data_IF_881598104021
#
_entry.id   IF_881598104021
#
_cell.length_a   1.000
_cell.length_b   1.000
_cell.length_c   1.000
_cell.angle_alpha   90.00
_cell.angle_beta   90.00
_cell.angle_gamma   90.00
#
_symmetry.space_group_name_H-M   'P 1'
#
loop_
_entity.id
_entity.type
_entity.pdbx_description
1 polymer ?
#
# COMPACT_ATOMS: atom_id res chain seq x y z
N UNK A 1 5.51 -40.41 3.79
CA UNK A 1 4.56 -40.60 2.62
C UNK A 1 2.90 -39.99 3.99
N UNK A 2 2.69 -40.69 5.16
CA UNK A 2 1.76 -40.34 6.01
C UNK A 2 1.95 -39.05 6.61
N UNK A 3 3.37 -38.96 7.68
CA UNK A 3 3.48 -37.47 8.19
C UNK A 3 3.53 -36.72 7.67
N UNK A 4 4.04 -36.53 5.79
CA UNK A 4 4.23 -35.42 5.08
C UNK A 4 2.25 -34.62 4.45
N UNK A 5 1.64 -35.91 4.15
CA UNK A 5 0.16 -35.64 4.28
C UNK A 5 -0.58 -34.83 5.37
N UNK A 6 -0.36 -35.25 6.50
CA UNK A 6 -0.86 -35.31 7.69
C UNK A 6 -0.17 -33.45 7.95
N UNK A 7 1.08 -33.04 7.87
CA UNK A 7 1.40 -31.57 7.74
C UNK A 7 0.74 -30.46 6.96
N UNK A 8 0.64 -30.96 5.85
CA UNK A 8 0.07 -30.27 5.04
C UNK A 8 -0.89 -30.24 5.02
N UNK A 9 -2.29 -30.67 5.42
CA UNK A 9 -3.31 -30.61 5.71
C UNK A 9 -3.84 -29.97 7.38
N UNK A 10 -2.54 -30.15 8.02
CA UNK A 10 -2.98 -28.97 9.38
C UNK A 10 -2.49 -27.80 8.83
N UNK A 11 -1.41 -27.27 7.75
CA UNK A 11 -1.14 -25.97 7.45
C UNK A 11 -2.02 -25.60 6.14
N UNK A 12 -3.08 -26.32 5.54
CA UNK A 12 -4.27 -25.89 4.90
C UNK A 12 -5.47 -25.41 6.31
N UNK A 13 -5.19 -26.24 6.55
CA UNK A 13 -6.58 -25.75 7.65
C UNK A 13 -6.16 -24.64 8.70
N UNK A 14 -5.01 -23.79 8.71
CA UNK A 14 -4.69 -22.55 9.70
C UNK A 14 -3.96 -22.15 8.15
N UNK A 15 -4.06 -21.21 7.24
CA UNK A 15 -3.02 -20.29 6.13
C UNK A 15 -3.18 -18.86 6.86
N UNK A 16 -4.27 -18.84 7.74
CA UNK A 16 -3.44 -16.96 8.92
C UNK A 16 -2.03 -16.68 8.68
N UNK A 17 -1.06 -17.53 9.09
CA UNK A 17 0.21 -17.14 9.33
C UNK A 17 1.15 -16.53 8.26
N UNK A 18 0.79 -17.48 7.02
CA UNK A 18 1.38 -16.92 5.72
C UNK A 18 0.30 -15.69 5.17
N UNK A 19 -0.92 -15.99 5.63
CA UNK A 19 -1.67 -14.48 4.92
C UNK A 19 -0.92 -12.90 5.76
N UNK A 20 -1.10 -13.28 6.72
CA UNK A 20 -0.49 -12.26 7.89
C UNK A 20 1.22 -11.50 7.23
N UNK A 21 2.04 -12.81 6.66
CA UNK A 21 3.18 -12.30 6.25
C UNK A 21 2.72 -11.90 4.40
N UNK A 22 1.88 -11.98 4.03
CA UNK A 22 1.34 -11.57 2.81
C UNK A 22 1.04 -10.13 2.87
N UNK A 23 0.45 -9.57 4.00
CA UNK A 23 0.08 -8.37 5.08
C UNK A 23 1.19 -7.58 4.90
N UNK A 24 2.54 -8.05 5.38
CA UNK A 24 3.45 -6.89 5.89
C UNK A 24 4.44 -6.92 4.57
N UNK A 25 4.05 -7.82 3.13
CA UNK A 25 4.87 -7.77 2.34
C UNK A 25 4.26 -6.72 1.58
N UNK A 26 2.24 -6.56 1.27
CA UNK A 26 1.74 -5.73 1.01
C UNK A 26 2.01 -4.15 2.00
N UNK A 27 2.16 -4.12 3.44
CA UNK A 27 2.46 -2.74 3.98
C UNK A 27 3.81 -2.39 3.60
N UNK A 28 4.97 -3.28 3.34
CA UNK A 28 6.47 -2.57 2.71
C UNK A 28 6.25 -2.38 1.64
N UNK A 29 5.31 -3.31 0.50
CA UNK A 29 5.18 -2.63 -0.95
C UNK A 29 4.73 -0.91 -0.86
N UNK A 30 3.62 -0.93 -0.27
CA UNK A 30 3.10 0.68 0.28
C UNK A 30 3.81 1.44 0.79
N UNK A 31 4.91 1.05 1.46
CA UNK A 31 5.74 2.27 1.91
C UNK A 31 6.58 2.67 1.04
N UNK A 32 7.12 1.75 0.22
CA UNK A 32 8.24 2.20 -0.64
C UNK A 32 7.09 2.86 -1.86
N UNK A 33 6.15 2.43 -2.16
CA UNK A 33 5.32 2.87 -3.64
C UNK A 33 5.04 4.73 -2.73
N UNK A 34 5.16 5.00 -1.35
CA UNK A 34 4.95 6.26 -0.78
C UNK A 34 6.27 7.56 -0.87
N UNK A 35 7.30 6.29 0.01
CA UNK A 35 8.82 7.05 -0.23
C UNK A 35 9.63 7.23 -1.79
N UNK A 36 8.93 6.65 -3.10
CA UNK A 36 9.55 6.83 -4.15
C UNK A 36 8.19 7.95 -4.94
N UNK A 37 7.41 8.35 -4.06
CA UNK A 37 6.47 9.62 -4.75
C UNK A 37 5.89 8.66 -6.41
N UNK A 38 5.28 7.84 -5.86
CA UNK A 38 4.19 6.65 -6.51
C UNK A 38 5.04 6.00 -7.32
N UNK A 39 4.42 4.58 -7.60
CA UNK A 39 4.91 3.50 -8.60
C UNK A 39 3.76 2.76 -9.21
N UNK A 40 2.95 3.17 -9.28
CA UNK A 40 1.57 3.25 -10.04
C UNK A 40 1.62 2.90 -11.92
N UNK A 41 0.72 1.78 -12.75
CA UNK A 41 0.99 1.68 -13.70
C UNK A 41 -0.48 3.24 -14.25
N UNK A 42 -1.67 2.77 -13.83
CA UNK A 42 -2.69 3.69 -14.28
C UNK A 42 -3.45 4.31 -12.70
N UNK A 43 -4.14 5.60 -12.51
CA UNK A 43 -4.95 5.73 -11.27
C UNK A 43 -6.04 4.67 -10.84
N UNK A 44 -6.67 4.15 -11.29
CA UNK A 44 -7.40 3.02 -10.83
C UNK A 44 -6.88 1.61 -11.04
N UNK A 45 -5.78 1.02 -11.24
CA UNK A 45 -5.57 0.10 -11.65
C UNK A 45 -4.61 -0.35 -10.03
N UNK A 46 -4.62 -1.55 -9.48
CA UNK A 46 -3.70 -2.09 -8.42
C UNK A 46 -2.32 -2.33 -8.30
N UNK A 47 -1.99 -2.56 -10.20
CA UNK A 47 -0.67 -2.77 -10.45
C UNK A 47 -0.18 -2.06 -10.42
N UNK A 48 1.27 -1.97 -10.02
CA UNK A 48 2.25 -1.20 -9.47
C UNK A 48 2.96 -1.42 -11.42
N UNK A 49 3.93 -0.23 -11.44
CA UNK A 49 4.67 0.09 -12.74
C UNK A 49 5.46 1.76 -12.28
N UNK A 50 5.96 2.05 -13.43
CA UNK A 50 6.91 2.82 -13.35
C UNK A 50 6.81 4.63 -12.74
N UNK A 51 5.31 4.89 -12.98
CA UNK A 51 4.90 6.14 -12.92
C UNK A 51 4.96 7.16 -11.21
N UNK A 52 5.40 7.85 -11.70
CA UNK A 52 5.60 9.00 -10.16
C UNK A 52 3.98 9.69 -10.16
N UNK A 53 4.16 10.39 -9.00
CA UNK A 53 3.06 11.38 -8.84
C UNK A 53 2.71 12.94 -8.93
N UNK A 54 1.90 13.25 -9.87
CA UNK A 54 2.01 14.53 -10.51
C UNK A 54 2.59 15.92 -9.17
N UNK A 55 3.67 16.35 -9.99
CA UNK A 55 4.04 16.92 -8.18
C UNK A 55 2.80 17.99 -7.72
N UNK A 56 3.39 18.57 -6.19
CA UNK A 56 2.37 19.54 -5.49
C UNK A 56 2.61 20.75 -6.32
N UNK A 57 1.22 21.48 -6.19
CA UNK A 57 1.13 23.10 -6.69
C UNK A 57 1.78 24.03 -6.14
N UNK A 58 2.10 25.23 -6.79
CA UNK A 58 3.30 26.06 -6.30
C UNK A 58 2.89 26.51 -5.14
N UNK A 59 1.61 26.88 -4.66
CA UNK A 59 1.09 27.36 -3.84
C UNK A 59 1.03 26.37 -2.45
N UNK A 60 0.72 25.27 -2.90
CA UNK A 60 1.09 24.06 -1.55
C UNK A 60 2.96 23.88 -1.44
N UNK A 61 3.40 24.02 -2.28
CA UNK A 61 5.07 24.38 -2.03
C UNK A 61 5.21 25.28 -1.06
N UNK A 62 4.94 26.65 -1.76
CA UNK A 62 4.75 27.81 -0.70
C UNK A 62 4.82 27.80 0.74
N UNK A 63 3.56 27.06 0.47
CA UNK A 63 2.92 27.08 2.36
C UNK A 63 3.31 26.25 3.08
N UNK A 64 4.18 24.56 2.54
CA UNK A 64 4.92 24.16 3.26
C UNK A 64 6.15 24.86 3.77
N UNK A 65 7.15 25.25 2.63
CA UNK A 65 8.39 25.78 2.31
C UNK A 65 8.35 26.94 4.27
N UNK A 66 7.32 27.58 4.09
CA UNK A 66 6.80 28.40 5.26
C UNK A 66 6.78 27.77 6.89
N UNK A 67 6.12 26.48 6.71
CA UNK A 67 6.60 26.23 7.93
C UNK A 67 7.63 24.81 7.94
N UNK A 68 8.28 24.70 7.17
CA UNK A 68 9.73 24.25 6.93
C UNK A 68 9.34 23.00 6.94
N UNK A 69 8.59 22.28 6.13
CA UNK A 69 8.27 20.93 5.77
C UNK A 69 8.43 20.73 4.24
N UNK A 70 9.29 21.58 3.41
CA UNK A 70 10.03 21.42 2.19
C UNK A 70 11.01 22.04 2.06
N UNK A 71 12.39 21.64 1.01
CA UNK A 71 12.12 20.39 0.74
C UNK A 71 11.70 19.57 1.38
N UNK A 72 10.20 18.37 0.82
CA UNK A 72 9.91 16.93 1.51
C UNK A 72 9.20 16.22 0.50
N UNK A 73 8.94 15.00 0.89
CA UNK A 73 8.14 13.87 0.37
C UNK A 73 6.87 14.29 0.48
N UNK A 74 5.91 13.76 -1.29
CA UNK A 74 4.67 13.95 -1.42
C UNK A 74 3.66 13.02 -0.61
N UNK A 75 3.04 12.75 0.33
CA UNK A 75 2.69 12.06 1.36
C UNK A 75 3.01 11.99 2.75
N UNK A 76 3.95 12.26 2.61
CA UNK A 76 4.94 12.38 3.74
C UNK A 76 5.41 13.56 5.10
N UNK A 77 4.57 14.77 4.61
CA UNK A 77 4.69 15.35 5.84
C UNK A 77 4.63 15.30 7.66
N UNK A 78 3.49 14.89 7.44
CA UNK A 78 3.51 14.19 9.11
C UNK A 78 4.14 12.57 9.42
N UNK A 79 3.63 11.73 8.33
CA UNK A 79 3.99 10.23 8.42
C UNK A 79 2.39 10.04 8.70
N UNK A 80 1.75 10.38 8.78
CA UNK A 80 0.16 10.19 9.49
C UNK A 80 -1.21 9.06 8.59
N UNK A 81 -0.36 9.39 7.50
CA UNK A 81 -0.87 8.45 6.04
C UNK A 81 -0.31 7.21 6.41
N UNK A 82 0.76 7.54 6.08
CA UNK A 82 1.39 5.49 6.59
C UNK A 82 0.85 4.95 8.00
N UNK A 83 0.96 5.88 8.75
CA UNK A 83 0.34 4.91 10.09
C UNK A 83 -0.80 5.20 10.46
N UNK A 84 -1.61 5.34 8.82
CA UNK A 84 -2.98 5.32 8.74
C UNK A 84 -3.59 3.61 8.32
N UNK A 85 -2.62 3.45 7.85
CA UNK A 85 -2.35 2.03 7.17
C UNK A 85 -2.49 1.13 7.66
N UNK A 86 -3.77 -0.02 8.12
CA UNK A 86 -3.78 -1.11 8.17
C UNK A 86 -4.17 -2.12 7.26
N UNK A 87 -4.04 -3.67 8.14
CA UNK A 87 -4.07 -4.71 7.31
C UNK A 87 -5.09 -5.76 8.26
N UNK A 88 -6.00 -6.53 7.79
CA UNK A 88 -6.78 -7.64 8.27
C UNK A 88 -6.98 -8.90 7.68
N UNK A 89 -6.23 -9.92 8.29
CA UNK A 89 -6.01 -11.21 7.70
C UNK A 89 -6.96 -12.05 8.01
N UNK A 90 -7.63 -12.90 7.23
CA UNK A 90 -8.25 -14.18 7.47
C UNK A 90 -7.06 -15.39 6.74
N UNK A 91 -8.00 -16.80 7.25
CA UNK A 91 -7.34 -17.91 6.12
C UNK A 91 -7.41 -17.56 4.83
N UNK A 92 -8.34 -16.78 4.36
CA UNK A 92 -8.39 -16.97 2.89
C UNK A 92 -8.14 -15.56 2.72
N UNK A 93 -7.56 -14.57 3.18
CA UNK A 93 -7.89 -13.38 2.37
C UNK A 93 -7.39 -12.03 3.53
N UNK A 94 -6.38 -11.05 2.91
CA UNK A 94 -5.91 -10.22 3.51
C UNK A 94 -6.18 -8.85 2.85
N UNK A 95 -6.51 -8.09 3.72
CA UNK A 95 -7.26 -6.67 3.33
C UNK A 95 -6.59 -5.78 3.94
N UNK A 96 -5.86 -4.56 3.13
CA UNK A 96 -4.99 -3.31 3.65
C UNK A 96 -5.87 -2.38 2.85
N UNK A 97 -5.64 -1.09 3.77
CA UNK A 97 -6.72 -0.21 3.71
C UNK A 97 -6.34 0.88 4.82
N UNK A 98 -6.89 2.25 4.60
CA UNK A 98 -7.32 3.17 5.92
C UNK A 98 -8.72 3.67 5.80
N UNK A 99 -9.59 3.81 7.08
CA UNK A 99 -10.09 4.49 7.11
C UNK A 99 -10.65 5.76 6.92
N UNK A 100 -8.81 6.65 7.30
CA UNK A 100 -9.13 8.87 6.69
C UNK A 100 -9.62 8.45 5.66
N UNK A 101 -10.35 10.03 5.67
CA UNK A 101 -11.43 10.44 4.28
C UNK A 101 -10.03 10.87 3.58
N UNK A 102 -9.39 11.61 4.01
CA UNK A 102 -7.67 12.46 3.41
C UNK A 102 -7.60 10.86 2.50
N UNK A 103 -7.04 9.85 3.49
CA UNK A 103 -6.45 8.69 2.46
C UNK A 103 -7.21 8.39 0.88
N UNK A 104 -8.26 8.11 1.54
CA UNK A 104 -9.18 7.93 0.07
C UNK A 104 -9.05 9.13 -1.10
N UNK A 105 -9.03 10.40 -0.34
CA UNK A 105 -8.72 11.21 -1.66
C UNK A 105 -7.57 11.20 -2.26
N UNK A 106 -6.21 11.12 -1.24
CA UNK A 106 -5.19 10.97 -2.27
C UNK A 106 -5.04 9.81 -3.10
N UNK A 107 -5.69 8.47 -2.46
CA UNK A 107 -5.89 7.09 -3.56
C UNK A 107 -6.26 7.58 -4.66
N UNK A 108 -7.70 8.07 -4.63
CA UNK A 108 -8.25 8.24 -6.19
C UNK A 108 -8.03 9.70 -6.41
N UNK A 109 -7.93 10.62 -5.77
CA UNK A 109 -8.40 11.80 -6.00
C UNK A 109 -9.70 12.38 -5.93
N UNK A 110 -10.13 13.90 -6.16
CA UNK A 110 -11.15 13.91 -6.24
C UNK A 110 -11.41 15.45 -5.74
N UNK A 111 -12.27 16.12 -5.33
CA UNK A 111 -12.88 17.76 -5.09
C UNK A 111 -12.39 17.65 -3.47
N UNK A 112 -11.95 18.96 -3.20
CA UNK A 112 -11.12 19.35 -2.22
C UNK A 112 -11.51 20.89 -1.58
N UNK A 113 -11.49 21.15 -0.43
CA UNK A 113 -11.22 22.33 0.28
C UNK A 113 -12.52 23.29 0.26
N UNK A 114 -12.65 24.09 0.57
CA UNK A 114 -14.16 25.25 0.75
C UNK A 114 -15.02 25.41 -0.82
N UNK A 115 -16.18 24.28 -0.18
CA UNK A 115 -16.95 23.75 -1.13
C UNK A 115 -16.77 23.38 -2.38
N UNK A 116 -15.33 22.61 -2.19
CA UNK A 116 -14.95 21.38 -2.91
C UNK A 116 -14.71 22.14 -4.74
N UNK A 117 -14.31 23.12 -4.26
CA UNK A 117 -13.57 23.88 -5.51
C UNK A 117 -12.35 23.67 -5.85
N UNK A 118 -11.62 23.01 -5.33
CA UNK A 118 -10.05 22.17 -5.80
C UNK A 118 -10.05 20.99 -6.10
N UNK A 119 -9.59 20.28 -7.31
CA UNK A 119 -9.11 19.09 -8.02
C UNK A 119 -8.09 18.61 -7.28
N UNK A 120 -7.68 17.52 -6.43
CA UNK A 120 -6.77 16.57 -6.03
C UNK A 120 -6.49 15.55 -7.14
N UNK A 121 -5.52 16.10 -7.91
CA UNK A 121 -5.00 14.55 -8.63
C UNK A 121 -4.98 12.94 -7.87
N UNK A 122 -5.22 12.16 -8.34
CA UNK A 122 -5.13 10.79 -7.83
C UNK A 122 -3.61 10.74 -7.69
N UNK A 123 -3.48 9.99 -6.34
CA UNK A 123 -1.76 9.38 -5.86
C UNK A 123 -2.43 8.22 -5.37
N UNK A 124 -1.98 7.15 -6.25
CA UNK A 124 -1.99 5.82 -6.34
C UNK A 124 -1.20 5.41 -5.30
N UNK A 125 -1.19 4.71 -4.73
CA UNK A 125 -0.24 4.08 -3.24
C UNK A 125 -0.94 2.60 -2.85
N UNK A 126 -1.85 2.47 -3.11
CA UNK A 126 -2.27 0.86 -3.15
C UNK A 126 -2.29 0.03 -4.21
N UNK A 127 -0.69 0.03 -4.72
CA UNK A 127 -0.12 -1.06 -5.67
C UNK A 127 0.74 -1.86 -5.33
N UNK A 128 0.80 -2.61 -6.61
CA UNK A 128 1.42 -4.04 -5.96
C UNK A 128 2.68 -4.01 -7.46
N UNK A 129 4.06 -3.97 -7.32
CA UNK A 129 4.81 -4.17 -8.13
C UNK A 129 4.42 -5.95 -8.67
N UNK A 130 5.28 -6.48 -9.57
CA UNK A 130 5.61 -7.34 -10.12
C UNK A 130 6.53 -8.54 -9.09
N UNK A 131 7.48 -7.78 -8.26
CA UNK A 131 8.21 -8.22 -7.24
C UNK A 131 7.98 -8.65 -5.97
N UNK A 132 6.63 -7.68 -5.66
CA UNK A 132 6.07 -8.01 -4.26
C UNK A 132 4.72 -9.54 -4.76
N UNK A 133 4.11 -9.40 -5.81
CA UNK A 133 3.48 -10.47 -6.17
C UNK A 133 4.67 -11.46 -5.95
N UNK A 134 5.81 -11.75 -6.23
CA UNK A 134 6.36 -13.01 -5.99
C UNK A 134 7.06 -13.47 -5.05
N UNK A 135 7.08 -12.27 -3.96
CA UNK A 135 7.27 -12.23 -2.72
C UNK A 135 6.24 -12.88 -1.50
N UNK A 136 5.49 -12.77 -2.69
CA UNK A 136 3.97 -13.25 -2.09
C UNK A 136 4.15 -14.99 -2.13
N UNK A 137 3.99 -15.02 -3.46
CA UNK A 137 4.83 -16.44 -3.89
C UNK A 137 4.91 -17.48 -3.26
N UNK A 138 6.01 -16.90 -2.82
CA UNK A 138 7.33 -17.40 -2.54
C UNK A 138 6.96 -17.74 -0.56
N UNK A 139 6.18 -16.68 -0.22
CA UNK A 139 5.82 -17.50 1.13
C UNK A 139 4.66 -17.88 1.36
N UNK A 140 3.80 -18.31 0.25
CA UNK A 140 3.19 -19.12 -0.13
C UNK A 140 3.45 -20.42 -0.20
N UNK A 141 4.71 -20.74 -0.94
CA UNK A 141 5.20 -22.08 -1.36
C UNK A 141 6.13 -22.53 0.30
N UNK A 142 6.47 -21.38 0.71
CA UNK A 142 7.79 -21.69 1.55
C UNK A 142 6.68 -21.95 3.12
N UNK A 143 5.39 -21.22 2.95
CA UNK A 143 4.55 -22.04 4.31
C UNK A 143 4.27 -23.23 4.02
N UNK A 144 3.51 -24.05 2.15
CA UNK A 144 3.16 -25.12 2.30
C UNK A 144 4.30 -26.42 2.00
N UNK A 145 5.52 -25.75 1.81
CA UNK A 145 6.50 -26.86 1.84
C UNK A 145 7.41 -27.04 3.00
N UNK A 146 6.98 -25.90 3.89
CA UNK A 146 8.25 -25.58 5.05
C UNK A 146 9.63 -25.60 4.70
N UNK A 147 10.01 -24.98 3.95
CA UNK A 147 11.49 -24.65 3.84
C UNK A 147 11.66 -23.23 5.09
#
# INVERSE_FOLDING_TARGET
>A
MKALFARLQKKLGDMSPVMEEIGDIGISSIEKNIEAGGRYSSPESWRGGGKKWKPLAPATIKARSKRGTWPGKILQESGELMASISKAVTNDSVRIGSNKVQAAIMQFGGKAGRGRKVTIPARPYLVFQPEDIEEMKHAVEDYLVGK
#
